data_IF_155494448170
#
_entry.id   IF_155494448170
#
_cell.length_a   1.000
_cell.length_b   1.000
_cell.length_c   1.000
_cell.angle_alpha   90.00
_cell.angle_beta   90.00
_cell.angle_gamma   90.00
#
_symmetry.space_group_name_H-M   'P 1'
#
loop_
_entity.id
_entity.type
_entity.pdbx_description
1 polymer ?
#
# COMPACT_ATOMS: atom_id res chain seq x y z
N UNK A 1 2.72 14.86 6.14
CA UNK A 1 3.29 15.27 5.02
C UNK A 1 2.78 16.69 4.62
N UNK A 2 3.12 18.05 4.66
CA UNK A 2 2.24 18.81 4.09
C UNK A 2 2.51 19.10 2.48
N UNK A 3 1.31 19.71 1.98
CA UNK A 3 1.58 19.64 0.57
C UNK A 3 2.57 20.69 -0.13
N UNK A 4 2.64 22.31 0.45
CA UNK A 4 3.82 22.51 -0.18
C UNK A 4 5.52 22.30 -0.33
N UNK A 5 5.60 20.88 1.13
CA UNK A 5 6.13 20.52 1.01
C UNK A 5 6.79 18.84 -0.07
N UNK A 6 5.63 19.00 -0.74
CA UNK A 6 5.49 18.02 -2.01
C UNK A 6 5.89 18.86 -2.94
N UNK A 7 5.03 19.98 -3.44
CA UNK A 7 4.92 20.97 -4.31
C UNK A 7 6.72 21.28 -4.52
N UNK A 8 7.53 21.16 -3.53
CA UNK A 8 8.86 22.02 -3.44
C UNK A 8 9.84 20.82 -3.61
N UNK A 9 9.69 19.45 -3.24
CA UNK A 9 10.31 18.40 -3.82
C UNK A 9 10.09 17.90 -5.36
N UNK A 10 8.68 18.48 -6.47
CA UNK A 10 8.40 18.24 -7.30
C UNK A 10 8.85 19.55 -7.97
N UNK A 11 8.75 20.33 -6.93
CA UNK A 11 9.45 21.69 -8.70
C UNK A 11 8.38 22.20 -9.01
N UNK A 12 6.78 22.54 -8.37
CA UNK A 12 6.30 23.02 -8.37
C UNK A 12 6.30 24.06 -7.51
N UNK A 13 6.91 24.43 -6.87
CA UNK A 13 6.75 25.87 -5.82
C UNK A 13 6.54 27.23 -6.46
N UNK A 14 7.43 27.26 -8.01
CA UNK A 14 7.47 28.49 -8.55
C UNK A 14 5.93 28.93 -9.71
N UNK A 15 5.27 27.97 -9.09
CA UNK A 15 3.78 28.24 -10.03
C UNK A 15 3.00 28.55 -9.19
N UNK A 16 2.88 29.10 -7.81
CA UNK A 16 2.12 29.22 -7.36
C UNK A 16 1.90 31.19 -7.09
N UNK A 17 0.99 31.67 -7.24
CA UNK A 17 1.18 33.19 -6.92
C UNK A 17 1.01 33.36 -5.39
N UNK A 18 0.30 32.91 -4.59
CA UNK A 18 0.20 33.16 -3.28
C UNK A 18 1.50 32.65 -1.84
N UNK A 19 1.77 33.61 -1.35
CA UNK A 19 3.00 33.58 -0.28
C UNK A 19 2.26 33.38 0.94
N UNK A 20 1.30 33.13 1.25
CA UNK A 20 0.14 33.02 2.91
C UNK A 20 0.52 31.94 2.80
N UNK A 21 0.95 31.81 4.64
CA UNK A 21 0.73 29.92 4.81
C UNK A 21 -0.40 29.57 5.25
N UNK A 22 -1.17 28.07 5.59
CA UNK A 22 -2.84 27.96 5.78
C UNK A 22 -2.87 28.59 7.18
N UNK A 23 -2.14 28.90 8.05
CA UNK A 23 -2.09 29.41 9.28
C UNK A 23 -2.88 30.68 8.94
N UNK A 24 -2.02 31.48 8.27
CA UNK A 24 -2.10 32.87 7.67
C UNK A 24 -3.72 33.24 7.05
N UNK A 25 -3.63 31.98 6.13
CA UNK A 25 -5.20 31.78 5.62
C UNK A 25 -6.39 31.91 6.62
N UNK A 26 -6.33 31.21 7.90
CA UNK A 26 -7.33 31.30 8.80
C UNK A 26 -7.46 32.17 9.33
N UNK A 27 -6.57 32.88 9.93
CA UNK A 27 -6.13 34.78 10.10
C UNK A 27 -7.47 35.41 9.39
N UNK A 28 -7.01 35.54 8.33
CA UNK A 28 -7.17 36.47 7.26
C UNK A 28 -8.45 36.06 6.99
N UNK A 29 -9.08 34.68 7.30
CA UNK A 29 -10.70 33.92 7.11
C UNK A 29 -11.36 34.75 8.30
N UNK A 30 -10.86 34.28 9.37
CA UNK A 30 -11.70 35.59 10.67
C UNK A 30 -11.55 37.19 10.42
N UNK A 31 -10.44 37.45 10.04
CA UNK A 31 -10.76 38.95 9.58
C UNK A 31 -11.77 39.26 9.00
N UNK A 32 -11.91 38.35 7.22
CA UNK A 32 -13.43 38.58 6.44
C UNK A 32 -14.34 38.44 7.06
N UNK A 33 -14.51 37.73 7.92
CA UNK A 33 -16.06 37.04 8.56
C UNK A 33 -16.08 38.31 9.23
N UNK A 34 -15.23 39.31 10.33
CA UNK A 34 -15.47 40.45 10.39
C UNK A 34 -15.71 41.57 9.72
N UNK A 35 -15.27 42.23 9.15
CA UNK A 35 -14.76 42.89 8.46
C UNK A 35 -15.38 43.52 6.90
N UNK A 36 -15.71 42.09 6.17
CA UNK A 36 -15.89 42.13 5.23
C UNK A 36 -15.03 42.83 4.26
N UNK A 37 -13.49 42.75 4.89
CA UNK A 37 -12.62 43.06 3.84
C UNK A 37 -12.50 42.88 2.69
N UNK A 38 -12.50 43.46 1.71
CA UNK A 38 -12.20 42.67 -0.02
C UNK A 38 -10.86 42.21 -0.18
N UNK A 39 -9.60 42.66 0.56
CA UNK A 39 -8.30 42.75 0.03
C UNK A 39 -8.06 41.30 1.27
N UNK A 40 -8.36 40.88 2.35
CA UNK A 40 -8.64 39.45 2.99
C UNK A 40 -9.17 38.61 2.30
N UNK A 41 -10.98 38.55 1.32
CA UNK A 41 -11.19 37.91 0.21
C UNK A 41 -10.05 37.55 -0.79
N UNK A 42 -9.62 38.60 -1.46
CA UNK A 42 -8.91 38.19 -2.44
C UNK A 42 -7.51 37.46 -2.33
N UNK A 43 -6.87 38.06 -1.14
CA UNK A 43 -5.65 36.66 -0.77
C UNK A 43 -6.54 35.36 -0.27
N UNK A 44 -7.65 34.93 0.35
CA UNK A 44 -7.74 33.91 0.34
C UNK A 44 -8.15 32.70 -0.62
N UNK A 45 -9.09 33.83 -1.72
CA UNK A 45 -9.29 33.00 -2.89
C UNK A 45 -8.22 32.82 -4.06
N UNK A 46 -7.19 33.82 -3.36
CA UNK A 46 -6.07 33.19 -4.44
C UNK A 46 -5.02 32.21 -4.05
N UNK A 47 -4.82 32.24 -2.73
CA UNK A 47 -4.59 31.06 -1.83
C UNK A 47 -5.39 29.46 -1.87
N UNK A 48 -6.77 29.48 -1.70
CA UNK A 48 -7.40 28.46 -2.38
C UNK A 48 -7.17 28.00 -3.90
N UNK A 49 -7.56 28.83 -4.40
CA UNK A 49 -7.43 28.91 -6.15
C UNK A 49 -5.79 27.99 -6.39
N UNK A 50 -4.68 28.38 -5.69
CA UNK A 50 -3.86 27.63 -5.91
C UNK A 50 -3.28 26.73 -5.55
N UNK A 51 -3.48 26.31 -4.35
CA UNK A 51 -4.10 25.02 -3.89
C UNK A 51 -4.72 23.57 -4.62
N UNK A 52 -5.52 24.26 -5.35
CA UNK A 52 -6.31 23.32 -6.19
C UNK A 52 -5.99 23.02 -7.10
N UNK A 53 -5.23 24.07 -7.50
CA UNK A 53 -4.42 23.98 -9.14
C UNK A 53 -3.09 23.00 -8.77
N UNK A 54 -2.52 23.40 -7.61
CA UNK A 54 -1.11 22.77 -7.19
C UNK A 54 -1.26 21.22 -7.31
N UNK A 55 -2.80 20.73 -6.54
CA UNK A 55 -3.20 19.56 -6.25
C UNK A 55 -3.23 18.87 -7.01
N UNK A 56 -4.23 19.73 -8.28
CA UNK A 56 -4.08 19.11 -9.62
C UNK A 56 -3.17 18.56 -10.43
N UNK A 57 -1.50 19.72 -10.64
CA UNK A 57 -0.38 19.05 -10.95
C UNK A 57 -0.03 18.10 -9.94
N UNK A 58 0.02 17.63 -9.24
CA UNK A 58 0.59 16.96 -8.21
C UNK A 58 -0.13 15.29 -8.80
N UNK A 59 -1.31 15.41 -9.28
CA UNK A 59 -2.47 14.75 -9.53
C UNK A 59 -1.65 13.93 -11.09
N UNK A 60 -0.91 14.47 -12.04
CA UNK A 60 -0.10 14.43 -12.92
C UNK A 60 0.82 13.82 -12.61
N UNK A 61 1.41 14.04 -11.48
CA UNK A 61 2.73 12.81 -10.87
C UNK A 61 2.81 11.35 -10.61
N UNK A 62 1.26 11.42 -10.24
CA UNK A 62 0.68 9.99 -9.78
C UNK A 62 1.03 9.09 -10.90
N UNK A 63 0.66 9.42 -12.20
CA UNK A 63 0.70 8.79 -13.53
C UNK A 63 2.41 8.17 -13.28
N UNK A 64 3.26 8.84 -12.49
CA UNK A 64 4.59 8.10 -12.55
C UNK A 64 5.45 7.85 -11.43
N UNK A 65 4.23 7.45 -10.34
CA UNK A 65 4.40 6.71 -9.03
C UNK A 65 4.70 5.36 -9.25
N UNK A 66 4.87 4.78 -8.84
CA UNK A 66 5.08 3.09 -8.65
C UNK A 66 4.29 3.28 -7.46
N UNK A 67 2.88 2.84 -7.82
CA UNK A 67 2.09 2.50 -6.63
C UNK A 67 1.92 1.01 -6.36
N UNK A 68 2.49 0.18 -6.66
CA UNK A 68 2.65 -0.96 -6.17
C UNK A 68 4.01 -0.90 -4.62
N UNK A 69 4.61 -0.07 -4.85
CA UNK A 69 6.03 0.76 -4.43
C UNK A 69 5.14 0.77 -3.30
N UNK A 70 4.49 1.93 -3.19
CA UNK A 70 3.62 2.89 -2.82
C UNK A 70 2.37 1.89 -1.84
N UNK A 71 1.75 1.22 -2.52
CA UNK A 71 1.32 0.04 -1.42
C UNK A 71 1.81 -0.58 -0.80
N UNK A 72 2.75 -0.79 -1.28
CA UNK A 72 4.19 -2.41 -0.31
C UNK A 72 4.54 -1.21 0.91
N UNK A 73 5.01 -0.18 0.81
CA UNK A 73 5.10 0.86 1.80
C UNK A 73 3.90 1.20 2.75
N UNK A 74 2.91 2.09 2.32
CA UNK A 74 1.92 2.62 3.22
C UNK A 74 1.08 1.71 3.86
N UNK A 75 0.68 0.77 2.66
CA UNK A 75 -0.16 -0.97 3.26
C UNK A 75 -2.04 -0.32 2.18
N UNK A 76 -2.48 -1.24 2.51
CA UNK A 76 -4.10 -0.88 1.78
C UNK A 76 -4.89 -1.80 2.44
N UNK A 77 -6.42 -1.43 2.49
CA UNK A 77 -7.16 -2.40 2.54
C UNK A 77 -7.58 -3.82 1.93
N UNK A 78 -7.96 -4.44 2.80
CA UNK A 78 -8.71 -5.91 2.15
C UNK A 78 -10.03 -5.75 2.29
N UNK A 79 -10.81 -5.94 1.56
CA UNK A 79 -12.51 -6.46 1.82
C UNK A 79 -13.13 -7.88 1.58
N UNK A 80 -13.56 -8.44 2.36
CA UNK A 80 -14.74 -9.21 2.08
C UNK A 80 -16.26 -9.07 2.80
N UNK A 81 -17.49 -9.39 2.10
CA UNK A 81 -18.76 -9.23 3.12
C UNK A 81 -18.42 -7.65 3.70
N UNK A 82 -18.65 -8.21 5.19
CA UNK A 82 -18.37 -7.02 6.25
C UNK A 82 -17.22 -7.12 6.72
N UNK A 83 -16.07 -7.74 6.64
CA UNK A 83 -15.03 -8.07 7.24
C UNK A 83 -14.10 -7.40 6.44
N UNK A 84 -13.33 -6.24 6.84
CA UNK A 84 -11.91 -5.99 6.37
C UNK A 84 -10.46 -5.83 7.28
N UNK A 85 -9.59 -6.32 6.51
CA UNK A 85 -8.52 -6.23 6.77
C UNK A 85 -7.23 -4.86 6.24
N UNK A 86 -6.73 -4.04 7.05
CA UNK A 86 -6.11 -2.93 6.70
C UNK A 86 -4.71 -3.47 6.48
N UNK A 87 -3.65 -3.96 5.66
CA UNK A 87 -2.54 -4.02 5.63
C UNK A 87 -1.65 -2.60 6.16
N UNK A 88 -1.11 -2.63 7.00
CA UNK A 88 -0.03 -1.26 7.39
C UNK A 88 1.17 -1.64 7.30
N UNK A 89 1.92 -2.34 7.57
CA UNK A 89 3.52 -3.11 7.30
C UNK A 89 3.41 -4.32 6.57
N UNK A 90 4.54 -4.59 5.72
CA UNK A 90 4.97 -5.40 5.21
C UNK A 90 6.26 -5.47 4.82
N UNK A 91 7.34 -6.57 5.11
CA UNK A 91 8.65 -7.00 5.81
C UNK A 91 9.05 -7.75 4.63
N UNK A 92 10.07 -7.85 4.24
CA UNK A 92 10.72 -8.84 3.68
C UNK A 92 11.93 -9.22 4.25
N UNK A 93 11.93 -9.85 4.50
CA UNK A 93 13.01 -10.87 5.86
C UNK A 93 14.00 -12.19 4.94
N UNK A 94 14.95 -12.38 5.44
CA UNK A 94 15.69 -13.44 4.96
C UNK A 94 15.03 -14.79 4.77
N UNK A 95 13.40 -15.09 5.73
CA UNK A 95 13.40 -16.54 5.67
C UNK A 95 11.58 -16.52 5.20
N UNK A 96 11.57 -15.17 5.54
CA UNK A 96 9.72 -14.68 5.21
C UNK A 96 9.08 -13.89 4.66
N UNK A 97 8.31 -13.50 4.68
CA UNK A 97 7.41 -12.47 3.66
C UNK A 97 6.18 -12.11 4.86
N UNK A 98 6.88 -10.96 6.01
CA UNK A 98 5.66 -10.67 7.05
C UNK A 98 4.98 -9.56 6.35
N UNK A 99 3.78 -10.14 6.60
CA UNK A 99 2.15 -9.06 6.94
C UNK A 99 1.51 -8.77 7.91
N UNK A 100 1.68 -7.49 8.44
CA UNK A 100 0.73 -7.27 9.33
C UNK A 100 -0.24 -6.05 9.60
N UNK A 101 -1.26 -5.80 10.16
CA UNK A 101 -2.09 -4.39 10.73
C UNK A 101 -2.78 -4.66 10.93
N UNK A 102 -4.03 -4.06 10.90
CA UNK A 102 -5.55 -4.09 11.83
C UNK A 102 -6.11 -4.65 10.94
N UNK A 103 -7.41 -5.16 12.06
CA UNK A 103 -8.41 -6.24 11.27
C UNK A 103 -10.30 -5.45 11.88
N UNK A 104 -10.79 -6.21 11.18
CA UNK A 104 -12.46 -5.70 11.43
C UNK A 104 -13.23 -6.71 11.20
N UNK A 105 -13.81 -7.48 11.98
CA UNK A 105 -14.63 -8.38 11.95
C UNK A 105 -14.03 -10.03 11.74
N UNK A 106 -12.60 -10.28 11.58
CA UNK A 106 -12.22 -11.03 11.32
C UNK A 106 -12.51 -12.08 12.69
N UNK A 107 -13.01 -13.06 12.50
CA UNK A 107 -12.44 -13.65 13.91
C UNK A 107 -11.44 -14.09 14.07
N UNK A 108 -11.62 -13.75 15.84
CA UNK A 108 -9.53 -14.13 16.52
C UNK A 108 -9.54 -15.52 16.46
N UNK A 109 -8.72 -15.75 15.36
CA UNK A 109 -7.85 -17.27 15.10
C UNK A 109 -6.84 -17.31 14.96
N UNK A 110 -5.95 -18.84 15.44
CA UNK A 110 -4.14 -18.91 15.33
C UNK A 110 -4.35 -19.91 14.49
N UNK A 111 -3.74 -19.88 13.06
CA UNK A 111 -3.56 -21.06 12.20
C UNK A 111 -2.10 -21.38 11.81
N UNK A 112 -1.18 -22.04 12.77
CA UNK A 112 0.18 -22.37 12.01
C UNK A 112 -0.26 -23.66 10.86
N UNK A 113 -0.25 -23.43 9.66
CA UNK A 113 -0.39 -24.35 8.73
C UNK A 113 1.08 -24.49 8.27
N UNK A 114 1.24 -26.08 8.75
CA UNK A 114 2.66 -27.23 8.50
C UNK A 114 1.52 -27.91 7.08
N UNK A 115 1.99 -27.15 5.86
CA UNK A 115 1.59 -27.61 4.89
C UNK A 115 2.73 -28.21 3.95
N UNK A 116 3.61 -29.37 4.06
CA UNK A 116 4.32 -30.10 3.39
C UNK A 116 5.23 -29.34 4.29
N UNK A 117 5.67 -29.45 5.80
CA UNK A 117 6.96 -28.88 6.06
C UNK A 117 7.11 -27.25 6.23
N UNK A 118 6.25 -26.78 5.47
CA UNK A 118 6.46 -25.43 5.51
C UNK A 118 5.43 -24.23 6.24
N UNK A 119 6.27 -23.77 6.91
CA UNK A 119 5.66 -22.73 8.53
C UNK A 119 4.53 -21.90 7.88
N UNK A 120 3.07 -21.58 6.90
CA UNK A 120 2.69 -20.47 7.23
C UNK A 120 1.90 -20.32 8.10
N UNK A 121 2.21 -19.19 8.55
CA UNK A 121 1.55 -18.58 9.74
C UNK A 121 0.45 -17.57 9.99
N UNK A 122 -0.98 -17.16 10.37
CA UNK A 122 -1.74 -16.16 10.71
C UNK A 122 -2.65 -16.41 12.17
N UNK A 123 -2.36 -15.31 12.39
CA UNK A 123 -2.83 -14.96 13.57
C UNK A 123 -3.21 -13.38 13.45
N UNK A 124 -5.35 -14.07 13.96
CA UNK A 124 -5.80 -12.73 14.07
C UNK A 124 -6.60 -12.70 15.34
N UNK A 125 -6.32 -11.31 15.69
CA UNK A 125 -6.76 -11.07 17.26
C UNK A 125 -8.06 -9.93 16.62
N UNK A 126 -8.44 -9.77 18.15
CA UNK A 126 -9.77 -8.82 17.88
C UNK A 126 -9.87 -7.55 17.10
N UNK A 127 -8.60 -6.94 16.96
CA UNK A 127 -8.09 -5.72 16.32
C UNK A 127 -7.19 -5.83 15.63
N UNK A 128 -5.75 -6.89 15.34
CA UNK A 128 -5.19 -6.75 14.58
C UNK A 128 -5.06 -7.96 14.00
N UNK A 129 -3.75 -8.13 13.63
CA UNK A 129 -3.51 -9.19 12.45
C UNK A 129 -2.11 -9.21 12.07
N UNK A 130 -1.42 -10.67 12.16
CA UNK A 130 -0.11 -10.91 11.74
C UNK A 130 0.12 -12.52 10.59
N UNK A 131 0.84 -12.27 9.26
CA UNK A 131 0.85 -13.48 8.51
C UNK A 131 2.06 -13.47 8.37
N UNK A 132 2.30 -14.93 8.19
CA UNK A 132 4.06 -15.37 8.42
C UNK A 132 3.71 -15.97 7.01
N UNK A 133 4.79 -15.56 5.97
CA UNK A 133 4.73 -16.62 4.77
C UNK A 133 6.25 -16.97 4.25
N UNK A 134 6.68 -18.52 4.35
CA UNK A 134 8.38 -18.41 4.55
C UNK A 134 8.61 -18.11 2.80
N UNK A 135 10.14 -17.88 2.74
CA UNK A 135 10.06 -17.47 1.16
C UNK A 135 11.64 -18.42 1.19
N UNK A 136 11.45 -18.79 -0.45
CA UNK A 136 13.06 -19.84 -0.84
C UNK A 136 13.88 -18.92 -1.45
N UNK A 137 15.29 -19.05 -1.19
CA UNK A 137 16.05 -17.89 -1.67
C UNK A 137 16.86 -18.94 -2.19
N UNK A 138 16.81 -19.06 -3.92
CA UNK A 138 17.78 -19.78 -4.75
C UNK A 138 18.35 -19.01 -6.09
N UNK A 139 19.54 -19.30 -6.25
CA UNK A 139 19.91 -19.03 -7.82
C UNK A 139 20.17 -17.33 -7.71
N UNK A 140 19.88 -17.14 -6.92
CA UNK A 140 19.43 -15.20 -6.87
C UNK A 140 18.35 -14.23 -7.08
N UNK A 141 17.43 -15.60 -6.76
CA UNK A 141 15.95 -15.30 -6.65
C UNK A 141 15.61 -15.52 -5.72
N UNK A 142 14.08 -14.77 -5.09
CA UNK A 142 13.53 -14.94 -3.84
C UNK A 142 11.92 -14.99 -4.25
N UNK A 143 11.50 -16.61 -4.04
CA UNK A 143 10.20 -17.00 -4.47
C UNK A 143 9.03 -17.62 -3.44
N UNK A 144 7.95 -17.55 -3.74
CA UNK A 144 6.96 -17.92 -2.22
C UNK A 144 6.45 -19.13 -3.32
N UNK A 145 6.12 -20.36 -2.47
CA UNK A 145 5.62 -21.78 -2.83
C UNK A 145 4.03 -21.56 -2.92
N UNK A 146 3.21 -21.04 -3.74
CA UNK A 146 1.96 -20.80 -3.79
C UNK A 146 0.74 -22.46 -3.62
N UNK A 147 1.32 -23.25 -3.74
CA UNK A 147 1.01 -25.01 -3.49
C UNK A 147 1.08 -24.95 -1.81
N UNK A 148 1.98 -24.59 -1.42
CA UNK A 148 2.37 -24.59 0.53
C UNK A 148 1.86 -23.20 0.82
N UNK A 149 1.63 -22.12 0.46
CA UNK A 149 0.95 -20.90 0.73
C UNK A 149 -1.23 -21.45 0.44
N UNK A 150 -1.68 -22.58 -0.29
CA UNK A 150 -3.17 -22.73 -1.05
C UNK A 150 -3.27 -21.90 -1.65
N UNK A 151 -2.63 -21.50 -2.48
CA UNK A 151 -2.69 -19.92 -3.87
C UNK A 151 -2.59 -20.53 -5.05
N UNK A 152 -1.81 -22.14 -5.35
CA UNK A 152 -1.94 -22.99 -6.30
C UNK A 152 -2.77 -22.83 -7.50
N UNK A 153 -3.52 -22.49 -7.52
CA UNK A 153 -4.94 -22.43 -8.36
C UNK A 153 -5.76 -21.16 -7.95
N UNK A 154 -5.28 -20.16 -7.19
CA UNK A 154 -5.55 -18.86 -7.36
C UNK A 154 -5.42 -17.82 -9.02
N UNK A 155 -6.29 -18.42 -9.57
CA UNK A 155 -6.41 -17.24 -11.20
C UNK A 155 -5.76 -16.04 -10.83
N UNK A 156 -5.90 -14.99 -10.05
CA UNK A 156 -5.24 -13.44 -10.20
C UNK A 156 -3.75 -13.80 -10.08
N UNK A 157 -3.17 -14.90 -9.78
CA UNK A 157 -1.94 -14.68 -9.88
C UNK A 157 -1.16 -15.90 -10.78
N UNK A 158 -2.43 -16.32 -11.62
CA UNK A 158 -1.93 -17.08 -12.98
C UNK A 158 -0.97 -16.11 -14.07
N UNK A 159 -1.83 -14.65 -13.82
CA UNK A 159 -0.77 -13.83 -15.15
C UNK A 159 0.54 -13.62 -14.29
N UNK A 160 1.14 -14.18 -13.44
CA UNK A 160 2.73 -13.91 -12.59
C UNK A 160 3.09 -15.17 -12.89
N UNK A 161 3.03 -16.15 -13.44
CA UNK A 161 3.43 -17.28 -13.64
C UNK A 161 4.35 -17.30 -14.92
N UNK A 162 5.59 -17.55 -14.54
CA UNK A 162 7.26 -18.11 -13.48
C UNK A 162 7.96 -19.15 -14.44
N UNK A 163 7.03 -19.46 -15.70
CA UNK A 163 7.56 -20.14 -17.03
C UNK A 163 8.88 -19.64 -17.81
N UNK A 164 8.86 -18.08 -17.29
CA UNK A 164 9.63 -17.10 -18.33
C UNK A 164 11.05 -16.51 -17.31
N UNK A 165 11.01 -16.73 -15.98
CA UNK A 165 12.23 -17.07 -15.14
C UNK A 165 13.32 -18.01 -15.11
N UNK A 166 14.04 -17.85 -15.34
CA UNK A 166 15.15 -19.42 -16.11
C UNK A 166 15.77 -19.45 -14.57
N UNK A 167 15.35 -20.86 -14.16
CA UNK A 167 15.59 -21.84 -13.08
C UNK A 167 14.15 -21.18 -12.24
N UNK A 168 13.31 -21.20 -12.73
CA UNK A 168 12.31 -21.15 -11.82
C UNK A 168 10.61 -22.23 -12.26
N UNK A 169 10.72 -22.98 -11.61
CA UNK A 169 9.63 -24.27 -11.87
C UNK A 169 8.27 -23.02 -10.99
N UNK A 170 7.44 -23.69 -12.26
CA UNK A 170 5.80 -23.65 -12.11
C UNK A 170 5.46 -23.77 -10.78
N UNK A 171 4.44 -22.99 -10.13
CA UNK A 171 3.88 -22.89 -8.73
C UNK A 171 4.55 -21.84 -7.83
N UNK A 172 5.64 -21.99 -8.40
CA UNK A 172 6.40 -20.31 -7.45
C UNK A 172 5.95 -18.79 -7.45
N UNK A 173 6.18 -18.07 -7.15
CA UNK A 173 6.00 -16.69 -7.45
C UNK A 173 7.52 -16.06 -6.67
N UNK A 174 7.66 -15.52 -8.08
CA UNK A 174 9.22 -14.54 -7.95
C UNK A 174 8.82 -12.89 -7.44
N UNK A 175 9.02 -12.90 -6.02
CA UNK A 175 8.96 -11.74 -5.07
C UNK A 175 10.43 -10.70 -5.27
N UNK A 176 11.24 -11.21 -5.69
CA UNK A 176 12.63 -10.61 -5.76
C UNK A 176 13.68 -11.16 -6.83
N UNK A 177 14.49 -10.57 -7.29
CA UNK A 177 15.62 -11.05 -8.08
C UNK A 177 16.57 -9.85 -8.28
N UNK A 178 17.61 -10.18 -9.43
CA UNK A 178 18.29 -9.18 -9.34
C UNK A 178 18.03 -7.93 -9.66
N UNK A 179 16.89 -7.55 -10.11
CA UNK A 179 16.52 -6.36 -10.28
C UNK A 179 15.80 -5.71 -9.24
N UNK A 180 15.75 -6.46 -8.37
CA UNK A 180 14.93 -6.23 -6.90
C UNK A 180 13.94 -6.49 -6.42
N UNK A 181 13.17 -6.24 -5.30
CA UNK A 181 11.62 -6.35 -4.72
C UNK A 181 10.44 -6.15 -6.15
N UNK A 182 9.81 -6.86 -6.09
CA UNK A 182 8.46 -7.18 -7.55
C UNK A 182 7.64 -6.99 -6.18
N UNK A 183 7.47 -5.67 -5.96
CA UNK A 183 6.43 -4.77 -5.54
C UNK A 183 4.84 -5.36 -5.53
N UNK A 184 4.67 -5.45 -7.00
CA UNK A 184 3.33 -5.84 -7.53
C UNK A 184 3.07 -7.39 -7.32
N UNK A 185 3.76 -8.19 -7.21
CA UNK A 185 3.68 -9.66 -7.03
C UNK A 185 3.38 -10.10 -5.70
N UNK A 186 4.28 -9.08 -5.02
CA UNK A 186 3.95 -9.26 -3.04
C UNK A 186 2.46 -8.80 -3.21
N UNK A 187 1.88 -7.15 -3.17
CA UNK A 187 1.16 -7.02 -3.32
C UNK A 187 -0.24 -7.54 -3.65
N UNK A 188 -0.09 -8.30 -4.62
CA UNK A 188 -1.15 -9.40 -5.44
C UNK A 188 -1.43 -10.84 -4.36
N UNK A 189 -0.20 -11.13 -4.35
CA UNK A 189 -0.10 -12.08 -3.22
C UNK A 189 -0.49 -11.87 -1.89
N UNK A 190 -0.43 -11.23 -1.30
CA UNK A 190 -1.00 -10.56 0.02
C UNK A 190 -2.27 -10.27 0.32
N UNK A 191 -3.22 -10.05 -1.08
CA UNK A 191 -4.32 -9.81 -1.41
C UNK A 191 -5.07 -11.02 -1.50
N UNK A 192 -4.53 -11.96 -2.01
CA UNK A 192 -5.16 -12.98 -2.39
C UNK A 192 -4.86 -13.96 -1.44
N UNK A 193 -4.17 -13.96 -0.59
CA UNK A 193 -4.01 -14.68 0.38
C UNK A 193 -5.09 -14.58 1.93
N UNK A 194 -5.22 -13.00 1.97
CA UNK A 194 -5.73 -12.07 2.80
C UNK A 194 -7.48 -12.66 2.71
N UNK A 195 -7.94 -12.92 1.51
CA UNK A 195 -9.20 -12.97 0.87
C UNK A 195 -8.90 -14.72 0.91
N UNK A 196 -8.55 -15.58 0.45
CA UNK A 196 -8.42 -16.84 0.67
C UNK A 196 -8.70 -17.16 2.40
N UNK A 197 -8.11 -16.41 3.50
CA UNK A 197 -8.15 -16.86 4.65
C UNK A 197 -9.13 -16.46 5.45
N UNK A 198 -9.75 -15.28 4.82
CA UNK A 198 -11.16 -14.60 4.97
C UNK A 198 -12.48 -15.42 4.42
N UNK A 199 -12.10 -16.42 3.58
CA UNK A 199 -13.25 -17.39 3.00
C UNK A 199 -13.27 -18.37 3.80
N UNK A 200 -12.42 -18.84 4.21
CA UNK A 200 -12.06 -20.06 5.27
C UNK A 200 -12.80 -19.76 6.53
N UNK A 201 -12.24 -18.78 6.85
CA UNK A 201 -12.68 -18.03 8.23
C UNK A 201 -14.26 -17.56 8.27
N UNK A 202 -15.13 -17.07 7.20
CA UNK A 202 -16.27 -16.35 7.75
C UNK A 202 -17.26 -17.16 7.04
#
# INVERSE_FOLDING_TARGET
MRQKTVENYMGLWDTRGDEISGAESVDLYYLYERTADPQAEAKILLHNNDDVRQLTRLTRAITKADFHKAMFHIGFPVKRGPAMVTVTKIRLLQDALICSGDQNRVPSVYRGFDYHGWPVSSRFTGSSFELSVPVIRQGGLTVIDLEAAGLADASPLSGFCFSDYPGCESGFLVIEDADGIKYREINHFIKEFIKKFMEECL
#
